data_IF_622293580495
#
_entry.id   IF_622293580495
#
_cell.length_a   1.000
_cell.length_b   1.000
_cell.length_c   1.000
_cell.angle_alpha   90.00
_cell.angle_beta   90.00
_cell.angle_gamma   90.00
#
_symmetry.space_group_name_H-M   'P 1'
#
loop_
_entity.id
_entity.type
_entity.pdbx_description
1 polymer ?
#
# COMPACT_ATOMS: atom_id res chain seq x y z
N UNK A 1 -37.85 26.57 -59.24
CA UNK A 1 -37.64 25.16 -58.73
C UNK A 1 -36.22 25.68 -57.29
N UNK A 2 -36.72 26.26 -56.12
CA UNK A 2 -35.82 26.11 -55.12
C UNK A 2 -36.08 25.49 -53.91
N UNK A 3 -34.47 25.43 -54.22
CA UNK A 3 -34.01 23.98 -53.15
C UNK A 3 -33.99 24.47 -51.29
N UNK A 4 -34.78 24.51 -50.60
CA UNK A 4 -34.53 24.63 -49.34
C UNK A 4 -33.77 23.83 -48.83
N UNK A 5 -32.44 24.35 -48.16
CA UNK A 5 -31.66 23.05 -47.29
C UNK A 5 -32.04 23.32 -46.02
N UNK A 6 -32.40 22.54 -45.56
CA UNK A 6 -32.38 22.90 -43.64
C UNK A 6 -31.62 22.51 -43.10
N UNK A 7 -31.22 23.40 -42.08
CA UNK A 7 -30.04 23.53 -41.22
C UNK A 7 -30.43 22.26 -40.15
N UNK A 8 -29.11 21.33 -40.76
CA UNK A 8 -29.17 19.78 -39.36
C UNK A 8 -28.72 20.60 -38.10
N UNK A 9 -29.67 20.53 -37.25
CA UNK A 9 -29.66 20.81 -36.05
C UNK A 9 -28.51 19.86 -35.30
N UNK A 10 -27.00 20.31 -35.11
CA UNK A 10 -26.61 19.27 -34.90
C UNK A 10 -26.85 19.30 -32.79
N UNK A 11 -27.15 18.51 -32.53
CA UNK A 11 -27.70 18.40 -30.82
C UNK A 11 -26.15 18.38 -30.17
N UNK A 12 -25.78 18.82 -29.16
CA UNK A 12 -24.65 19.20 -28.81
C UNK A 12 -24.30 18.04 -27.85
N UNK A 13 -23.62 16.92 -28.06
CA UNK A 13 -23.09 15.58 -27.20
C UNK A 13 -22.67 16.38 -26.17
N UNK A 14 -23.20 15.73 -24.65
CA UNK A 14 -23.42 16.13 -23.84
C UNK A 14 -21.94 14.72 -23.62
N UNK A 15 -20.84 15.12 -23.86
CA UNK A 15 -19.86 14.66 -23.65
C UNK A 15 -19.72 14.30 -21.44
N UNK A 16 -20.14 14.00 -20.79
CA UNK A 16 -20.40 13.65 -19.88
C UNK A 16 -19.51 12.78 -19.43
N UNK A 17 -18.13 12.85 -19.56
CA UNK A 17 -16.93 12.04 -19.18
C UNK A 17 -17.21 10.73 -18.41
N UNK A 18 -17.50 9.46 -18.95
CA UNK A 18 -17.84 8.92 -18.18
C UNK A 18 -16.63 8.15 -17.62
N UNK A 19 -15.78 8.43 -16.79
CA UNK A 19 -14.64 7.52 -15.91
C UNK A 19 -14.24 6.05 -16.39
N UNK A 20 -13.94 5.81 -17.55
CA UNK A 20 -13.38 4.39 -18.46
C UNK A 20 -13.25 3.34 -17.34
N UNK A 21 -12.79 4.28 -16.33
CA UNK A 21 -12.71 3.11 -14.34
C UNK A 21 -14.44 2.58 -13.47
N UNK A 22 -14.84 3.47 -13.94
CA UNK A 22 -16.45 2.98 -13.73
C UNK A 22 -17.32 2.10 -14.19
N UNK A 23 -16.57 1.88 -15.42
CA UNK A 23 -17.15 0.49 -15.81
C UNK A 23 -16.71 -0.71 -16.11
N UNK A 24 -15.92 -0.60 -15.29
CA UNK A 24 -15.14 -2.53 -14.71
C UNK A 24 -15.34 -2.80 -14.33
N UNK A 25 -16.17 -4.34 -13.72
CA UNK A 25 -16.04 -5.27 -12.68
C UNK A 25 -14.91 -4.99 -11.72
N UNK A 26 -14.97 -5.16 -10.32
CA UNK A 26 -13.70 -5.03 -9.31
C UNK A 26 -12.80 -6.01 -9.35
N UNK A 27 -13.70 -7.32 -9.86
CA UNK A 27 -12.78 -8.33 -10.00
C UNK A 27 -11.83 -8.88 -11.29
N UNK A 28 -12.13 -7.43 -11.93
CA UNK A 28 -11.65 -7.63 -13.55
C UNK A 28 -10.42 -7.34 -13.62
N UNK A 29 -9.32 -8.24 -13.28
CA UNK A 29 -7.65 -7.44 -13.24
C UNK A 29 -7.54 -7.59 -14.93
N UNK A 30 -6.54 -7.17 -15.08
CA UNK A 30 -5.71 -6.96 -16.70
C UNK A 30 -4.09 -7.57 -16.71
N UNK A 31 -4.09 -8.15 -17.35
CA UNK A 31 -2.44 -8.65 -17.54
C UNK A 31 -1.21 -7.32 -16.96
N UNK A 32 -1.54 -6.25 -17.48
CA UNK A 32 -0.80 -4.52 -16.91
C UNK A 32 -0.83 -4.51 -15.07
N UNK A 33 -2.37 -5.07 -15.11
CA UNK A 33 -2.59 -4.73 -13.52
C UNK A 33 -1.64 -5.31 -12.53
N UNK A 34 -1.21 -7.22 -12.75
CA UNK A 34 -0.49 -7.74 -12.71
C UNK A 34 0.85 -7.61 -12.29
N UNK A 35 1.74 -7.20 -13.58
CA UNK A 35 2.43 -6.68 -14.28
C UNK A 35 3.36 -5.75 -13.32
N UNK A 36 2.37 -4.49 -12.93
CA UNK A 36 2.68 -3.49 -12.34
C UNK A 36 2.86 -3.67 -11.23
N UNK A 37 1.83 -4.68 -10.39
CA UNK A 37 2.23 -4.84 -9.06
C UNK A 37 3.40 -5.84 -8.80
N UNK A 38 3.85 -6.75 -9.75
CA UNK A 38 4.97 -7.37 -9.47
C UNK A 38 6.04 -6.88 -9.85
N UNK A 39 6.06 -5.91 -10.72
CA UNK A 39 7.07 -4.78 -10.65
C UNK A 39 7.42 -3.57 -9.50
N UNK A 40 6.54 -3.37 -9.35
CA UNK A 40 6.19 -2.43 -8.24
C UNK A 40 6.60 -3.22 -6.45
N UNK A 41 5.74 -4.41 -5.98
CA UNK A 41 6.44 -5.38 -5.18
C UNK A 41 7.88 -5.12 -5.47
N UNK A 42 8.55 -5.99 -6.30
CA UNK A 42 9.74 -5.73 -6.76
C UNK A 42 10.51 -4.68 -6.37
N UNK A 43 10.50 -3.62 -6.60
CA UNK A 43 11.69 -1.93 -6.61
C UNK A 43 11.44 -2.05 -4.90
N UNK A 44 10.06 -2.18 -4.14
CA UNK A 44 9.72 -2.46 -3.08
C UNK A 44 10.40 -2.98 -2.20
N UNK A 45 10.22 -4.16 -2.10
CA UNK A 45 11.05 -5.48 -1.92
C UNK A 45 13.07 -5.17 -1.86
N UNK A 46 13.51 -5.09 -2.75
CA UNK A 46 14.65 -4.11 -2.79
C UNK A 46 15.12 -2.97 -1.44
N UNK A 47 13.94 -2.14 -1.75
CA UNK A 47 13.54 -0.92 -0.90
C UNK A 47 13.78 -1.75 0.47
N UNK A 48 12.65 -2.78 0.78
CA UNK A 48 12.36 -3.58 2.60
C UNK A 48 14.00 -3.96 3.25
N UNK A 49 14.31 -4.32 1.93
CA UNK A 49 15.67 -5.31 2.55
C UNK A 49 16.77 -4.33 2.76
N UNK A 50 16.56 -3.01 1.80
CA UNK A 50 17.84 -1.97 2.14
C UNK A 50 17.45 -1.37 3.57
N UNK A 51 16.39 -1.55 3.65
CA UNK A 51 15.81 -1.11 4.91
C UNK A 51 16.00 -1.53 6.01
N UNK A 52 15.73 -3.04 6.29
CA UNK A 52 16.64 -3.78 7.07
C UNK A 52 17.72 -4.29 7.21
N UNK A 53 18.40 -3.45 6.62
CA UNK A 53 19.81 -3.40 6.65
C UNK A 53 20.29 -2.24 7.57
N UNK A 54 19.72 -1.18 6.84
CA UNK A 54 19.64 0.09 7.73
C UNK A 54 18.89 -0.09 8.98
N UNK A 55 17.81 -0.90 8.91
CA UNK A 55 17.28 -0.37 10.67
C UNK A 55 17.85 -1.13 12.09
N UNK A 56 18.81 -2.00 11.80
CA UNK A 56 19.45 -2.52 12.30
C UNK A 56 20.38 -1.45 13.52
N UNK A 57 21.24 -0.49 12.87
CA UNK A 57 21.83 0.15 13.72
C UNK A 57 20.98 0.93 14.40
N UNK A 58 19.75 1.67 14.17
CA UNK A 58 19.23 2.80 15.28
C UNK A 58 18.71 1.97 15.88
N UNK A 59 18.20 0.95 15.58
CA UNK A 59 17.13 0.53 16.65
C UNK A 59 18.05 -0.52 17.54
N UNK A 60 19.32 -0.82 17.38
CA UNK A 60 20.29 -1.20 18.34
C UNK A 60 20.52 0.22 19.81
N UNK A 61 20.30 0.92 18.95
CA UNK A 61 20.49 2.15 20.57
C UNK A 61 18.53 2.49 20.76
N UNK A 62 18.23 2.55 20.31
CA UNK A 62 16.95 2.31 20.51
C UNK A 62 16.26 1.29 21.70
N UNK A 63 16.87 0.18 21.45
CA UNK A 63 17.36 -1.58 22.59
C UNK A 63 17.70 -1.02 23.44
N UNK A 64 18.61 0.00 23.79
CA UNK A 64 19.28 0.05 25.46
C UNK A 64 18.22 1.40 25.79
N UNK A 65 18.14 2.44 25.00
CA UNK A 65 16.61 3.45 25.31
C UNK A 65 15.53 2.23 25.87
N UNK A 66 14.73 2.81 25.01
CA UNK A 66 13.25 2.48 25.66
C UNK A 66 12.45 1.64 23.63
N UNK A 67 12.77 0.41 23.63
CA UNK A 67 12.53 -0.50 23.12
C UNK A 67 11.37 -0.26 22.08
N UNK A 68 10.24 -0.35 22.97
CA UNK A 68 9.00 -0.28 22.53
C UNK A 68 8.58 0.64 21.09
N UNK A 69 9.60 2.02 21.29
CA UNK A 69 9.61 3.40 19.96
C UNK A 69 10.52 2.54 18.74
N UNK A 70 11.32 1.27 18.61
CA UNK A 70 11.23 0.54 17.51
C UNK A 70 10.04 0.72 16.25
N UNK A 71 8.64 0.48 17.23
CA UNK A 71 7.60 0.68 15.87
C UNK A 71 7.36 1.95 14.90
N UNK A 72 8.34 3.02 15.44
CA UNK A 72 8.27 3.95 15.22
C UNK A 72 9.23 3.49 13.37
N UNK A 73 10.08 2.46 13.14
CA UNK A 73 11.07 2.02 12.05
C UNK A 73 10.25 1.31 11.14
N UNK A 74 8.76 0.65 11.88
CA UNK A 74 8.34 -0.34 10.76
C UNK A 74 7.35 -0.13 9.96
N UNK A 75 7.31 1.22 9.97
CA UNK A 75 6.27 2.10 8.70
C UNK A 75 6.82 1.11 6.97
N UNK A 76 7.73 1.70 6.83
CA UNK A 76 8.36 1.41 5.66
C UNK A 76 8.34 -0.19 4.96
N UNK A 77 8.43 -1.18 6.33
CA UNK A 77 7.91 -1.97 5.54
C UNK A 77 6.10 -2.17 4.88
N UNK A 78 5.21 -1.38 5.33
CA UNK A 78 3.66 -1.25 5.19
C UNK A 78 3.84 -0.73 3.75
N UNK A 79 4.44 0.11 3.22
CA UNK A 79 4.63 0.82 1.73
C UNK A 79 4.15 0.06 0.77
N UNK A 80 4.41 -0.96 0.57
CA UNK A 80 4.45 -1.55 -0.93
C UNK A 80 2.68 -2.00 -0.53
N UNK A 81 2.35 -2.67 0.42
CA UNK A 81 0.58 -2.92 0.70
C UNK A 81 -0.40 -1.95 0.02
N UNK A 82 0.06 -0.40 0.65
CA UNK A 82 -0.70 0.83 0.57
C UNK A 82 -0.30 1.19 -0.46
N UNK A 83 1.03 1.56 -1.47
CA UNK A 83 0.98 1.90 -2.66
C UNK A 83 0.44 1.15 -3.83
N UNK A 84 0.38 -0.39 -3.95
CA UNK A 84 -0.17 -1.41 -4.44
C UNK A 84 -1.70 -1.34 -4.76
N UNK A 85 -2.46 -1.14 -3.50
CA UNK A 85 -4.02 -1.03 -3.34
C UNK A 85 -4.22 0.82 -4.06
N UNK A 86 -3.35 1.68 -3.38
CA UNK A 86 -3.49 2.86 -4.55
C UNK A 86 -3.99 2.48 -5.52
N UNK A 87 -2.37 2.26 -6.50
CA UNK A 87 -2.25 2.17 -7.73
C UNK A 87 -3.58 1.64 -8.39
N UNK A 88 -3.26 0.18 -7.95
CA UNK A 88 -4.68 -0.92 -9.05
C UNK A 88 -5.82 -0.43 -8.89
N UNK A 89 -6.34 -0.41 -7.17
CA UNK A 89 -7.55 0.08 -6.53
C UNK A 89 -8.56 -1.31 -6.88
N UNK A 90 -8.36 -2.45 -6.93
CA UNK A 90 -9.35 -3.89 -7.05
C UNK A 90 -8.46 -4.75 -5.32
N UNK A 91 -9.33 -5.38 -5.65
CA UNK A 91 -9.57 -6.74 -4.61
C UNK A 91 -8.18 -7.45 -4.75
N UNK A 92 -7.56 -7.20 -3.23
CA UNK A 92 -6.31 -8.42 -3.56
C UNK A 92 -4.57 -7.60 -4.14
N UNK A 93 -5.24 -6.35 -4.75
CA UNK A 93 -4.12 -5.19 -4.85
C UNK A 93 -3.01 -5.07 -3.98
N UNK A 94 -3.57 -4.64 -2.79
CA UNK A 94 -2.52 -4.24 -1.46
C UNK A 94 -2.10 -5.91 -1.45
N UNK A 95 -2.59 -6.75 -0.69
CA UNK A 95 -2.05 -7.79 -0.50
C UNK A 95 -0.87 -8.55 -1.56
N UNK A 96 -1.26 -8.68 -2.94
CA UNK A 96 -0.35 -9.22 -3.67
C UNK A 96 1.13 -8.25 -3.74
N UNK A 97 1.03 -7.07 -3.85
CA UNK A 97 2.41 -6.47 -3.86
C UNK A 97 2.80 -6.19 -2.49
N UNK A 98 2.50 -6.58 -1.33
CA UNK A 98 2.81 -6.27 0.10
C UNK A 98 3.60 -7.79 0.17
N UNK A 99 2.99 -9.06 -0.26
CA UNK A 99 3.80 -10.28 -0.77
C UNK A 99 5.02 -10.49 -1.46
N UNK A 100 4.83 -9.81 -2.64
CA UNK A 100 5.85 -9.77 -3.49
C UNK A 100 7.24 -8.79 -3.09
N UNK A 101 6.88 -8.06 -2.08
CA UNK A 101 7.79 -7.08 -2.16
C UNK A 101 8.72 -8.04 -0.72
N UNK A 102 7.94 -8.89 0.19
CA UNK A 102 8.72 -9.70 1.03
C UNK A 102 9.23 -10.74 0.95
N UNK A 103 8.68 -11.43 -0.25
CA UNK A 103 9.18 -12.27 -1.11
C UNK A 103 10.58 -12.16 -1.82
N UNK A 104 11.09 -10.87 -2.37
CA UNK A 104 11.61 -9.84 -3.09
C UNK A 104 12.94 -9.58 -2.07
N UNK A 105 12.28 -9.07 -0.81
CA UNK A 105 13.49 -8.43 0.94
C UNK A 105 14.05 -9.91 1.05
N UNK A 106 13.32 -10.56 0.73
CA UNK A 106 13.87 -12.03 1.74
C UNK A 106 14.88 -13.18 0.64
N UNK A 107 14.80 -12.88 -0.50
CA UNK A 107 16.34 -13.60 -1.41
C UNK A 107 17.33 -13.26 -1.10
N UNK A 108 18.00 -11.69 -0.65
CA UNK A 108 19.14 -11.66 -0.03
C UNK A 108 19.98 -12.02 0.87
N UNK A 109 18.85 -12.41 1.92
CA UNK A 109 18.89 -12.84 3.13
C UNK A 109 18.74 -11.87 3.99
N UNK A 110 18.07 -12.66 5.08
CA UNK A 110 17.41 -11.49 6.42
C UNK A 110 17.47 -12.19 7.81
N UNK A 111 17.69 -11.04 8.78
CA UNK A 111 18.14 -12.24 10.08
C UNK A 111 16.76 -12.25 10.41
N UNK A 112 14.99 -12.12 9.60
CA UNK A 112 14.14 -12.57 10.18
C UNK A 112 13.75 -14.34 9.21
N UNK A 113 14.42 -14.43 8.44
CA UNK A 113 14.19 -15.69 7.69
C UNK A 113 13.01 -15.50 6.68
N UNK A 114 12.54 -16.79 6.76
CA UNK A 114 11.36 -17.28 6.20
C UNK A 114 9.97 -16.66 6.53
N UNK A 115 10.05 -16.08 7.89
CA UNK A 115 8.74 -15.38 8.41
C UNK A 115 8.51 -13.91 8.27
N UNK A 116 9.48 -13.25 7.41
CA UNK A 116 9.01 -12.40 6.67
C UNK A 116 7.82 -12.12 5.38
N UNK A 117 7.89 -13.39 4.84
CA UNK A 117 6.24 -13.64 4.65
C UNK A 117 5.22 -13.92 4.94
N UNK A 118 5.29 -14.46 6.27
CA UNK A 118 4.00 -14.34 7.07
C UNK A 118 3.88 -12.59 7.39
N UNK A 119 4.98 -12.17 7.65
CA UNK A 119 4.91 -10.61 8.09
C UNK A 119 4.22 -9.84 6.77
N UNK A 120 4.42 -10.38 5.27
CA UNK A 120 4.11 -9.58 3.82
C UNK A 120 2.94 -9.85 4.13
N UNK A 121 2.29 -11.17 4.51
CA UNK A 121 0.79 -11.74 4.57
C UNK A 121 0.23 -10.56 5.66
N UNK A 122 0.65 -10.66 6.42
CA UNK A 122 -0.28 -9.62 7.58
C UNK A 122 -0.42 -8.51 7.60
N UNK A 123 0.88 -7.63 7.47
CA UNK A 123 0.98 -6.51 6.52
C UNK A 123 -0.14 -5.98 5.38
N UNK A 124 0.08 -7.35 4.34
CA UNK A 124 -0.98 -6.27 3.02
C UNK A 124 -2.61 -6.97 3.19
N UNK A 125 -2.60 -7.73 4.42
CA UNK A 125 -3.98 -7.89 4.78
C UNK A 125 -4.58 -6.59 5.52
N UNK A 126 -3.60 -5.97 6.28
CA UNK A 126 -4.14 -4.91 6.71
C UNK A 126 -4.64 -3.43 6.23
N UNK A 127 -3.80 -3.83 4.91
CA UNK A 127 -3.88 -2.64 4.16
C UNK A 127 -5.52 -2.76 3.15
N UNK A 128 -5.58 -3.93 2.79
CA UNK A 128 -6.05 -4.98 2.02
C UNK A 128 -7.99 -4.72 2.47
N UNK A 129 -7.84 -4.72 3.79
CA UNK A 129 -9.08 -4.61 4.64
C UNK A 129 -9.31 -3.13 5.04
N UNK A 130 -8.80 -2.35 5.02
CA UNK A 130 -8.82 -1.05 4.52
C UNK A 130 -9.37 -0.35 3.79
N UNK A 131 -8.81 -0.71 2.52
CA UNK A 131 -9.64 -0.93 0.74
C UNK A 131 -10.95 -1.36 0.74
N UNK A 132 -11.13 -2.50 0.87
CA UNK A 132 -12.39 -3.64 0.80
C UNK A 132 -13.53 -2.65 2.08
N UNK A 133 -13.48 -2.53 3.35
CA UNK A 133 -14.18 -1.50 4.26
C UNK A 133 -14.58 -0.48 3.05
N UNK A 134 -13.54 0.60 2.46
CA UNK A 134 -14.12 1.58 1.42
C UNK A 134 -14.93 0.96 0.39
N UNK A 135 -15.04 -0.24 0.08
CA UNK A 135 -15.85 -0.61 -0.85
C UNK A 135 -14.31 -0.30 -2.15
N UNK A 136 -13.73 -0.53 -1.88
CA UNK A 136 -12.21 0.01 -3.23
C UNK A 136 -12.91 1.04 -3.81
N UNK A 137 -13.77 2.29 -3.02
CA UNK A 137 -14.08 3.07 -3.64
C UNK A 137 -13.68 4.85 -3.44
N UNK A 138 -12.46 4.48 -2.42
CA UNK A 138 -11.70 5.56 -1.99
C UNK A 138 -10.64 5.20 -1.36
N UNK A 139 -10.17 6.39 -2.09
CA UNK A 139 -8.29 5.96 -2.57
C UNK A 139 -7.82 7.81 -1.91
N UNK A 140 -8.32 8.34 -0.82
CA UNK A 140 -7.72 9.71 0.02
C UNK A 140 -6.30 9.36 0.74
N UNK A 141 -5.86 10.08 0.65
CA UNK A 141 -4.62 10.66 2.09
C UNK A 141 -5.01 9.78 3.43
N UNK A 142 -6.27 10.18 3.48
CA UNK A 142 -6.64 9.40 4.90
C UNK A 142 -7.07 8.17 4.67
N UNK A 143 -7.31 7.67 3.53
CA UNK A 143 -7.58 6.38 3.53
C UNK A 143 -6.67 5.36 3.33
N UNK A 144 -5.63 6.32 2.82
CA UNK A 144 -4.04 5.61 2.54
C UNK A 144 -3.29 5.58 4.24
N UNK A 145 -3.24 6.89 4.78
CA UNK A 145 -3.08 6.48 6.16
C UNK A 145 -3.55 5.63 7.01
N UNK A 146 -5.23 5.46 7.10
CA UNK A 146 -5.37 4.73 7.46
C UNK A 146 -5.12 2.97 7.23
N UNK A 147 -4.78 2.85 6.27
CA UNK A 147 -4.25 1.77 5.44
C UNK A 147 -3.28 1.43 5.97
N UNK A 148 -2.34 1.85 5.78
CA UNK A 148 -1.16 2.30 6.65
C UNK A 148 -1.20 2.04 8.28
N UNK A 149 -2.37 2.45 8.90
CA UNK A 149 -2.08 1.94 9.78
C UNK A 149 -2.23 0.78 10.48
N UNK A 150 -3.78 0.12 10.20
CA UNK A 150 -4.35 -0.65 10.25
C UNK A 150 -3.49 -2.02 9.83
N UNK A 151 -2.16 -2.00 8.61
CA UNK A 151 -1.06 -3.31 8.98
C UNK A 151 -0.62 -3.34 9.99
N UNK A 152 -0.38 -2.66 10.93
CA UNK A 152 -0.03 -2.72 11.88
C UNK A 152 -0.13 -3.79 13.22
N UNK A 153 -1.25 -3.99 13.38
CA UNK A 153 -2.41 -4.70 14.14
C UNK A 153 -2.36 -6.15 14.15
N UNK A 154 -2.25 -6.48 13.26
CA UNK A 154 -2.04 -8.24 12.22
C UNK A 154 -0.75 -8.36 12.35
N UNK A 155 0.22 -7.55 11.83
CA UNK A 155 1.83 -7.53 12.18
C UNK A 155 2.03 -7.63 13.86
N UNK A 156 1.53 -6.72 14.73
CA UNK A 156 1.62 -6.32 15.55
C UNK A 156 1.48 -7.85 16.71
N UNK A 157 0.15 -8.51 16.35
CA UNK A 157 -0.11 -9.17 17.18
C UNK A 157 0.27 -10.56 16.41
N UNK A 158 1.35 -11.06 15.51
CA UNK A 158 2.38 -11.47 15.55
C UNK A 158 3.73 -12.31 15.82
N UNK A 159 3.82 -10.39 16.25
CA UNK A 159 5.02 -10.33 17.00
C UNK A 159 5.23 -10.69 18.59
N UNK A 160 3.97 -10.36 18.78
CA UNK A 160 3.57 -10.11 20.43
C UNK A 160 3.20 -11.39 20.99
N UNK A 161 2.76 -12.40 20.62
CA UNK A 161 1.97 -13.41 20.85
C UNK A 161 2.86 -14.68 20.44
N UNK A 162 2.80 -15.71 21.50
CA UNK A 162 3.72 -16.22 21.17
C UNK A 162 2.43 -17.53 20.42
N UNK A 163 3.30 -18.29 19.64
CA UNK A 163 2.63 -19.02 18.27
C UNK A 163 2.97 -20.82 18.45
N UNK A 164 2.35 -21.58 19.07
CA UNK A 164 2.12 -22.84 19.12
C UNK A 164 3.16 -23.64 17.94
N UNK A 165 3.35 -23.06 16.50
CA UNK A 165 4.04 -23.53 15.43
C UNK A 165 5.17 -23.20 15.01
N UNK A 166 5.48 -22.29 16.12
CA UNK A 166 6.84 -21.29 16.25
C UNK A 166 7.06 -20.44 15.32
N UNK A 167 7.57 -19.57 15.26
CA UNK A 167 7.49 -18.33 14.51
C UNK A 167 6.63 -16.91 15.27
N UNK A 168 7.16 -15.67 15.13
CA UNK A 168 6.63 -14.62 15.87
C UNK A 168 7.14 -14.59 17.41
N UNK A 169 6.20 -13.74 18.57
CA UNK A 169 6.74 -13.79 19.44
C UNK A 169 7.35 -13.19 20.21
N UNK A 170 8.62 -12.21 18.91
CA UNK A 170 9.75 -11.72 19.66
C UNK A 170 10.05 -10.39 20.70
N UNK A 171 8.40 -10.57 21.12
CA UNK A 171 8.25 -9.52 22.28
C UNK A 171 6.78 -9.83 22.96
N UNK A 172 6.62 -11.20 23.54
CA UNK A 172 5.98 -11.91 23.51
C UNK A 172 5.99 -11.76 25.24
N UNK A 173 7.37 -11.37 26.57
CA UNK A 173 7.61 -11.40 27.65
C UNK A 173 7.43 -9.89 27.90
N UNK A 174 7.21 -9.06 26.96
CA UNK A 174 6.91 -7.64 27.31
C UNK A 174 5.50 -7.75 27.68
N UNK A 175 5.61 -6.06 29.15
CA UNK A 175 4.62 -5.96 29.71
C UNK A 175 3.51 -5.40 28.93
N UNK A 176 2.31 -5.49 29.05
CA UNK A 176 0.92 -4.96 28.05
C UNK A 176 1.63 -3.34 27.67
N UNK A 177 1.55 -2.25 29.02
CA UNK A 177 2.24 -1.21 28.38
C UNK A 177 2.74 -1.52 27.68
N UNK A 178 4.28 -1.72 27.08
CA UNK A 178 5.05 -1.93 26.31
C UNK A 178 4.84 -2.36 24.80
N UNK A 179 3.74 -3.55 24.80
CA UNK A 179 3.06 -3.75 23.56
C UNK A 179 2.27 -2.35 22.77
N UNK A 180 1.23 -2.01 23.62
CA UNK A 180 0.37 -0.78 23.31
C UNK A 180 1.16 0.24 22.97
N UNK A 181 3.01 0.49 23.99
CA UNK A 181 3.25 1.60 22.79
C UNK A 181 4.04 1.37 21.52
N UNK A 182 4.42 0.00 21.46
CA UNK A 182 5.07 -0.83 20.31
C UNK A 182 3.57 -0.22 19.22
N UNK A 183 2.44 -1.11 19.29
CA UNK A 183 1.53 -0.99 18.30
C UNK A 183 1.33 0.72 18.24
N UNK A 184 0.98 1.47 18.51
CA UNK A 184 1.08 2.52 18.98
C UNK A 184 2.14 3.19 17.71
N UNK A 185 3.22 3.39 18.53
CA UNK A 185 4.28 3.54 17.53
C UNK A 185 4.41 2.67 16.12
N UNK A 186 4.18 1.73 15.94
CA UNK A 186 3.97 1.19 14.51
C UNK A 186 2.69 2.18 13.65
N UNK A 187 1.40 2.13 14.09
CA UNK A 187 0.41 2.73 13.54
C UNK A 187 0.90 4.14 13.45
N UNK A 188 1.71 4.65 14.06
CA UNK A 188 1.64 6.25 13.54
C UNK A 188 2.84 6.53 12.54
N UNK A 189 3.97 5.05 12.49
CA UNK A 189 4.62 4.94 11.51
C UNK A 189 4.25 4.36 10.57
N UNK A 190 3.22 3.60 10.44
CA UNK A 190 2.38 3.44 9.23
C UNK A 190 1.80 4.50 8.54
N UNK A 191 0.86 5.28 9.16
CA UNK A 191 0.05 6.10 8.86
C UNK A 191 0.88 7.07 8.02
N UNK A 192 2.14 7.37 8.61
CA UNK A 192 2.62 8.46 8.08
C UNK A 192 3.67 8.17 6.98
N UNK A 193 4.17 6.73 7.28
CA UNK A 193 5.67 6.68 5.79
C UNK A 193 4.30 5.94 5.18
N UNK A 194 3.67 4.53 5.10
CA UNK A 194 3.40 3.92 4.27
C UNK A 194 2.07 4.71 3.88
N UNK A 195 1.22 5.40 4.23
CA UNK A 195 0.06 6.17 4.29
C UNK A 195 0.16 7.03 3.43
N UNK A 196 1.02 8.46 4.21
CA UNK A 196 1.11 9.52 3.27
C UNK A 196 2.28 9.55 2.63
N UNK A 197 3.55 9.68 2.80
CA UNK A 197 4.31 9.24 1.89
C UNK A 197 4.23 8.64 0.92
N UNK A 198 3.30 7.20 1.37
CA UNK A 198 3.12 6.26 -0.24
C UNK A 198 1.95 6.89 -1.00
N UNK A 199 0.97 7.70 -0.54
CA UNK A 199 0.01 8.73 -0.79
C UNK A 199 0.95 9.48 -1.94
N UNK A 200 1.99 10.34 -1.74
CA UNK A 200 2.69 11.43 -2.15
C UNK A 200 3.73 10.71 -3.19
N UNK A 201 4.15 9.30 -3.18
CA UNK A 201 4.81 8.55 -3.89
C UNK A 201 4.17 8.59 -5.09
N UNK A 202 2.84 7.55 -4.97
CA UNK A 202 1.97 7.61 -6.24
C UNK A 202 1.27 8.84 -7.09
N UNK A 203 1.65 9.92 -6.89
CA UNK A 203 0.91 11.29 -7.02
C UNK A 203 2.02 11.36 -7.71
N UNK A 204 3.63 11.72 -7.12
CA UNK A 204 4.68 11.65 -8.08
C UNK A 204 4.74 10.89 -9.24
N UNK A 205 4.74 9.55 -8.91
CA UNK A 205 5.04 8.56 -10.21
C UNK A 205 3.56 9.06 -11.12
N UNK A 206 2.20 9.36 -10.90
CA UNK A 206 1.30 10.01 -11.52
C UNK A 206 1.60 11.35 -12.63
N UNK A 207 2.33 11.92 -11.87
CA UNK A 207 2.93 13.49 -12.87
C UNK A 207 3.84 13.10 -13.39
N UNK A 208 4.62 12.09 -13.34
CA UNK A 208 5.81 12.04 -14.09
C UNK A 208 5.16 11.10 -15.15
N UNK A 209 4.02 10.61 -15.70
CA UNK A 209 3.39 9.77 -16.43
C UNK A 209 3.62 8.45 -16.43
N UNK A 210 4.46 7.86 -15.47
CA UNK A 210 4.61 6.06 -15.29
C UNK A 210 3.04 5.34 -14.88
N UNK A 211 2.25 6.16 -14.54
CA UNK A 211 1.07 5.95 -13.97
C UNK A 211 -0.53 5.97 -15.16
N UNK A 212 0.12 6.28 -16.17
CA UNK A 212 -0.56 6.81 -17.43
C UNK A 212 -1.47 5.94 -17.55
N UNK A 213 -1.76 4.08 -17.55
CA UNK A 213 -2.56 3.50 -17.72
C UNK A 213 -3.22 3.01 -16.63
N UNK A 214 -3.39 3.68 -15.51
CA UNK A 214 -3.93 3.70 -14.01
C UNK A 214 -5.00 4.47 -13.26
N UNK A 215 -6.33 4.45 -12.73
CA UNK A 215 -6.56 5.43 -12.12
C UNK A 215 -5.96 6.90 -11.75
N UNK A 216 -4.79 6.50 -10.79
CA UNK A 216 -3.84 8.07 -10.34
C UNK A 216 -3.35 8.82 -11.48
N UNK A 217 -2.78 8.36 -12.41
CA UNK A 217 -2.66 9.13 -14.03
C UNK A 217 -3.51 9.50 -14.56
N UNK A 218 -4.77 8.69 -14.79
CA UNK A 218 -5.84 9.12 -15.78
C UNK A 218 -7.01 10.54 -14.92
N UNK A 219 -6.40 10.47 -13.59
CA UNK A 219 -7.06 11.30 -12.64
C UNK A 219 -6.37 12.90 -12.51
N UNK A 220 -4.92 12.54 -12.86
CA UNK A 220 -3.78 13.37 -12.75
C UNK A 220 -3.95 13.83 -14.13
N UNK A 221 -4.40 13.43 -14.97
CA UNK A 221 -4.87 14.26 -16.67
C UNK A 221 -5.80 14.89 -16.52
N UNK A 222 -7.12 14.21 -15.92
CA UNK A 222 -8.05 14.99 -16.08
C UNK A 222 -8.04 16.62 -15.45
N UNK A 223 -7.79 16.06 -14.26
CA UNK A 223 -7.38 17.60 -13.31
C UNK A 223 -6.68 18.52 -14.14
N UNK A 224 -5.67 18.36 -15.27
CA UNK A 224 -5.22 19.55 -16.07
C UNK A 224 -5.61 19.58 -16.85
N UNK A 225 -6.69 18.73 -17.96
CA UNK A 225 -7.45 19.35 -18.96
C UNK A 225 -8.89 20.24 -18.96
N UNK A 226 -8.97 20.39 -17.74
CA UNK A 226 -9.97 21.77 -17.25
C UNK A 226 -9.44 22.95 -17.26
#
# INVERSE_FOLDING_TARGET
MATQIEPTTQEPRSTTGRSLTATRPLMGWRTVDILTIAFLGAALGVAFWGWGVFYNGPVTALKIGYAPLMGLFVGPWFLAGVVGGLVVRRPGAALFCEVVAALVSMLPGTEWGATVLISGVLQGLGAELVFAIFGYKAFSIGVAALAGALSAPLQWGFEVMSLPAGGGGWYAEWVLRDKVVYLGAMMLSGAVIAGVLGSLLVRALARAGALSAFPPGQEHRESHAV
#
